data_IF_515234261937
#
_entry.id   IF_515234261937
#
_cell.length_a   1.000
_cell.length_b   1.000
_cell.length_c   1.000
_cell.angle_alpha   90.00
_cell.angle_beta   90.00
_cell.angle_gamma   90.00
#
_symmetry.space_group_name_H-M   'P 1'
#
loop_
_entity.id
_entity.type
_entity.pdbx_description
1 polymer ?
#
# COMPACT_ATOMS: atom_id res chain seq x y z
N UNK A 1 -5.33 -17.36 11.35
CA UNK A 1 -4.16 -16.50 10.82
C UNK A 1 -3.11 -16.16 12.06
N UNK A 2 -1.53 -15.81 11.21
CA UNK A 2 -1.10 -15.91 11.90
C UNK A 2 -0.39 -14.23 11.84
N UNK A 3 -0.52 -13.48 12.47
CA UNK A 3 -0.24 -11.99 12.70
C UNK A 3 1.37 -12.01 13.18
N UNK A 4 2.18 -11.55 13.03
CA UNK A 4 3.42 -10.77 13.66
C UNK A 4 3.98 -9.44 12.78
N UNK A 5 4.65 -8.78 14.00
CA UNK A 5 4.40 -7.08 14.03
C UNK A 5 6.41 -7.35 14.19
N UNK A 6 6.49 -7.01 13.13
CA UNK A 6 8.22 -6.85 13.08
C UNK A 6 8.34 -5.13 13.57
N UNK A 7 9.89 -4.96 14.46
CA UNK A 7 9.98 -3.72 14.74
C UNK A 7 11.68 -3.33 14.59
N UNK A 8 11.91 -2.07 14.10
CA UNK A 8 13.51 -2.24 13.97
C UNK A 8 13.65 -0.98 14.79
N UNK A 9 14.45 -1.35 15.58
CA UNK A 9 14.58 -0.90 17.35
C UNK A 9 16.17 -0.30 17.17
N UNK A 10 17.16 0.83 17.44
CA UNK A 10 18.41 1.31 17.87
C UNK A 10 18.93 0.40 18.58
N UNK A 11 19.93 -0.51 18.41
CA UNK A 11 20.84 -1.44 18.98
C UNK A 11 21.22 -0.83 20.33
N UNK A 12 21.73 0.52 20.98
CA UNK A 12 21.83 0.67 21.75
C UNK A 12 20.19 0.82 22.92
N UNK A 13 18.99 1.67 22.53
CA UNK A 13 18.11 1.48 22.50
C UNK A 13 17.42 -0.04 23.07
N UNK A 14 17.56 -1.04 22.17
CA UNK A 14 16.81 -2.36 22.56
C UNK A 14 17.99 -3.24 23.72
N UNK A 15 19.00 -2.99 23.14
CA UNK A 15 20.44 -3.70 24.62
C UNK A 15 19.52 -2.90 26.03
N UNK A 16 19.11 -2.05 26.11
CA UNK A 16 18.99 -1.17 27.56
C UNK A 16 17.66 -1.63 28.10
N UNK A 17 16.38 -1.83 27.02
CA UNK A 17 15.22 -1.83 27.52
C UNK A 17 14.11 -3.33 27.39
N UNK A 18 15.24 -4.08 26.59
CA UNK A 18 14.53 -5.85 25.90
C UNK A 18 15.24 -6.92 26.50
N UNK A 19 14.59 -8.09 26.42
CA UNK A 19 15.14 -9.14 26.93
C UNK A 19 16.77 -9.32 26.12
N UNK A 20 17.82 -9.84 26.91
CA UNK A 20 19.10 -10.31 26.03
C UNK A 20 19.02 -11.80 24.88
N UNK A 21 19.39 -11.21 23.54
CA UNK A 21 18.96 -12.84 22.95
C UNK A 21 17.66 -12.17 21.98
N UNK A 22 17.04 -11.82 22.19
CA UNK A 22 15.69 -11.14 21.50
C UNK A 22 16.28 -10.20 19.96
N UNK A 23 15.72 -10.88 18.93
CA UNK A 23 15.69 -10.44 17.21
C UNK A 23 17.18 -10.66 16.61
N UNK A 24 17.34 -9.81 15.84
CA UNK A 24 18.40 -10.33 14.85
C UNK A 24 19.10 -8.47 14.95
N UNK A 25 20.38 -8.71 15.10
CA UNK A 25 21.33 -7.80 14.62
C UNK A 25 21.09 -7.35 13.61
N UNK A 26 20.98 -6.27 12.80
CA UNK A 26 21.12 -5.71 11.58
C UNK A 26 22.07 -4.52 11.32
N UNK A 27 22.95 -4.53 12.20
CA UNK A 27 24.43 -3.11 11.97
C UNK A 27 24.02 -2.11 12.41
N UNK A 28 23.60 -1.66 13.83
CA UNK A 28 23.12 -0.44 14.60
C UNK A 28 21.71 -0.16 15.05
N UNK A 29 20.46 -1.60 14.38
CA UNK A 29 19.34 -1.59 14.25
C UNK A 29 18.61 -3.34 14.75
N UNK A 30 18.35 -3.05 15.60
CA UNK A 30 18.17 -4.75 15.95
C UNK A 30 16.41 -4.49 15.04
N UNK A 31 15.95 -6.04 14.97
CA UNK A 31 14.98 -6.52 14.16
C UNK A 31 14.67 -7.29 15.62
N UNK A 32 13.08 -7.08 15.50
CA UNK A 32 12.49 -7.94 16.93
C UNK A 32 11.00 -8.31 16.06
N UNK A 33 10.70 -9.90 16.20
CA UNK A 33 9.37 -10.28 15.52
C UNK A 33 9.05 -10.41 16.43
N UNK A 34 7.50 -10.21 16.72
CA UNK A 34 6.69 -10.63 17.44
C UNK A 34 5.70 -11.29 17.10
N UNK A 35 4.57 -12.29 18.09
CA UNK A 35 3.70 -12.25 17.80
C UNK A 35 2.46 -11.42 18.18
N UNK A 36 1.43 -10.81 17.23
CA UNK A 36 0.16 -9.67 17.94
C UNK A 36 0.04 -9.57 18.94
N UNK A 37 0.17 -10.89 19.35
CA UNK A 37 -0.78 -11.25 21.04
C UNK A 37 0.58 -11.14 22.07
N UNK A 38 1.99 -10.94 21.60
CA UNK A 38 2.96 -11.09 22.36
C UNK A 38 3.17 -9.75 23.59
N UNK A 39 2.83 -10.18 24.99
CA UNK A 39 2.85 -8.88 25.42
C UNK A 39 3.93 -8.05 26.03
N UNK A 40 5.17 -8.77 25.00
CA UNK A 40 6.54 -7.25 25.18
C UNK A 40 5.97 -6.06 24.22
N UNK A 41 5.08 -6.53 23.17
CA UNK A 41 4.26 -5.41 22.22
C UNK A 41 4.00 -4.26 23.07
N UNK A 42 2.83 -4.46 24.40
CA UNK A 42 2.76 -3.68 25.22
C UNK A 42 3.82 -2.75 25.98
N UNK A 43 4.89 -3.42 26.57
CA UNK A 43 6.17 -2.95 26.40
C UNK A 43 6.95 -1.85 26.08
N UNK A 44 7.03 -2.34 24.33
CA UNK A 44 7.20 -1.69 23.10
C UNK A 44 6.32 -0.30 23.32
N UNK A 45 5.24 -0.11 23.27
CA UNK A 45 4.76 1.07 23.38
C UNK A 45 4.91 1.62 23.98
N UNK A 46 4.86 1.33 25.33
CA UNK A 46 5.06 2.09 26.81
C UNK A 46 6.57 2.88 26.81
N UNK A 47 7.37 2.09 26.26
CA UNK A 47 8.71 2.78 25.59
C UNK A 47 8.95 4.17 24.53
N UNK A 48 7.96 3.65 23.09
CA UNK A 48 7.67 4.48 22.00
C UNK A 48 7.20 5.89 22.74
N UNK A 49 6.10 5.49 23.75
CA UNK A 49 5.56 6.88 24.16
C UNK A 49 6.33 7.69 25.08
N UNK A 50 7.04 6.76 25.99
CA UNK A 50 8.51 7.19 26.79
C UNK A 50 9.48 8.15 25.74
N UNK A 51 9.85 7.67 24.84
CA UNK A 51 10.34 8.56 23.90
C UNK A 51 9.88 9.57 23.14
N UNK A 52 9.16 9.52 22.71
CA UNK A 52 8.13 10.78 22.17
C UNK A 52 7.94 11.92 23.18
N UNK A 53 7.76 11.47 24.60
CA UNK A 53 7.58 12.58 25.00
C UNK A 53 8.90 13.47 25.49
N UNK A 54 9.89 12.74 25.03
CA UNK A 54 11.46 13.34 24.73
C UNK A 54 11.83 13.86 23.45
N UNK A 55 10.83 13.47 22.12
CA UNK A 55 11.52 14.21 21.08
C UNK A 55 12.35 13.28 20.55
N UNK A 56 12.33 11.93 20.98
CA UNK A 56 13.03 11.12 20.54
C UNK A 56 11.79 10.20 19.85
N UNK A 57 12.54 8.80 19.04
CA UNK A 57 11.69 7.58 18.61
C UNK A 57 12.36 6.05 19.67
N UNK A 58 11.55 5.33 19.81
CA UNK A 58 12.22 4.03 20.14
C UNK A 58 12.39 2.98 19.30
N UNK A 59 11.27 3.13 18.13
CA UNK A 59 11.14 2.23 17.29
C UNK A 59 10.99 3.20 15.63
N UNK A 60 12.61 2.93 15.12
CA UNK A 60 12.56 3.58 13.46
C UNK A 60 12.25 2.86 12.45
N UNK A 61 11.34 2.24 12.54
CA UNK A 61 10.37 1.35 11.70
C UNK A 61 9.68 -0.27 12.11
N UNK A 62 8.33 -0.32 11.36
CA UNK A 62 7.83 -1.56 11.50
C UNK A 62 7.62 -1.77 10.39
N UNK A 63 6.91 -3.12 10.54
CA UNK A 63 5.80 -3.86 9.37
C UNK A 63 5.43 -5.07 10.07
N UNK A 64 4.13 -4.87 9.51
CA UNK A 64 3.14 -6.28 10.46
C UNK A 64 2.94 -7.04 9.08
N UNK A 65 2.95 -8.48 9.47
CA UNK A 65 2.55 -9.71 8.36
C UNK A 65 1.79 -10.57 8.71
N UNK A 66 0.94 -10.59 7.84
CA UNK A 66 -0.12 -12.01 7.93
C UNK A 66 0.13 -12.94 7.40
N UNK A 67 0.03 -14.30 7.98
CA UNK A 67 0.25 -15.60 7.09
C UNK A 67 -1.14 -16.17 6.89
N UNK A 68 -1.86 -16.82 6.21
CA UNK A 68 -2.67 -17.35 6.16
C UNK A 68 -2.81 -18.82 5.61
N UNK A 69 -3.15 -19.74 6.11
CA UNK A 69 -3.32 -21.26 5.44
C UNK A 69 -3.63 -21.45 4.08
N UNK A 70 -3.60 -21.90 3.34
CA UNK A 70 -4.69 -22.35 2.00
C UNK A 70 -5.74 -22.32 2.31
N UNK A 71 -6.43 -22.83 3.01
CA UNK A 71 -8.03 -23.07 3.69
C UNK A 71 -8.97 -21.71 3.68
N UNK A 72 -7.67 -20.91 4.90
CA UNK A 72 -8.57 -19.72 5.00
C UNK A 72 -8.31 -18.72 3.63
N UNK A 73 -7.37 -18.47 2.84
CA UNK A 73 -7.80 -18.36 1.64
C UNK A 73 -8.64 -18.26 0.56
N UNK A 74 -8.85 -19.79 0.30
CA UNK A 74 -9.96 -20.74 -0.13
C UNK A 74 -11.44 -20.58 0.38
N UNK A 75 -11.66 -20.23 1.25
CA UNK A 75 -12.73 -19.80 2.11
C UNK A 75 -13.20 -18.21 2.30
N UNK A 76 -12.13 -17.13 1.91
CA UNK A 76 -11.87 -15.77 2.03
C UNK A 76 -13.08 -15.74 1.12
N UNK A 77 -14.08 -14.62 1.59
CA UNK A 77 -15.52 -14.08 0.60
C UNK A 77 -14.72 -12.72 -0.32
N UNK A 78 -13.42 -12.02 0.28
CA UNK A 78 -13.24 -11.43 -0.24
C UNK A 78 -11.46 -11.50 0.24
N UNK A 79 -10.53 -10.67 -1.01
CA UNK A 79 -9.31 -10.48 -0.80
C UNK A 79 -8.95 -9.09 -0.49
N UNK A 80 -8.12 -9.44 0.36
CA UNK A 80 -7.03 -7.67 -0.50
C UNK A 80 -5.94 -8.49 -0.56
N UNK A 81 -5.62 -7.36 -1.86
CA UNK A 81 -4.27 -8.23 -2.70
C UNK A 81 -3.72 -6.66 -3.20
N UNK A 82 -2.43 -6.71 -3.58
CA UNK A 82 -1.34 -5.81 -3.45
C UNK A 82 -0.20 -6.02 -4.69
N UNK A 83 0.60 -5.11 -5.31
CA UNK A 83 1.45 -5.88 -6.07
C UNK A 83 2.51 -5.83 -5.03
N UNK A 84 3.55 -6.95 -4.98
CA UNK A 84 5.16 -6.97 -4.00
C UNK A 84 6.09 -6.05 -4.68
N UNK A 85 5.90 -5.84 -5.66
CA UNK A 85 7.04 -4.56 -6.50
C UNK A 85 6.72 -3.61 -6.75
N UNK A 86 7.60 -2.86 -6.20
CA UNK A 86 7.25 -0.95 -6.61
C UNK A 86 8.62 -0.63 -7.34
N UNK A 87 8.78 0.37 -8.34
CA UNK A 87 9.47 0.50 -9.08
C UNK A 87 9.24 2.37 -9.52
N UNK A 88 10.56 2.45 -9.64
CA UNK A 88 10.68 4.24 -10.47
C UNK A 88 11.21 3.95 -11.70
N UNK A 89 11.03 5.28 -11.98
CA UNK A 89 10.24 6.53 -12.10
C UNK A 89 8.50 6.21 -11.40
N UNK A 90 7.68 7.13 -11.01
CA UNK A 90 6.44 7.40 -11.31
C UNK A 90 5.95 7.77 -12.66
N UNK A 91 4.73 7.79 -12.92
CA UNK A 91 3.81 7.79 -14.59
C UNK A 91 4.48 9.88 -14.39
N UNK A 92 4.34 10.56 -13.21
CA UNK A 92 4.54 12.04 -13.79
C UNK A 92 5.94 12.26 -14.42
N UNK A 93 6.84 11.34 -13.94
CA UNK A 93 8.52 12.10 -13.85
C UNK A 93 8.41 11.85 -15.87
N UNK A 94 7.60 10.80 -15.92
CA UNK A 94 7.11 10.29 -17.67
C UNK A 94 6.38 11.10 -18.33
N UNK A 95 5.96 11.89 -17.81
CA UNK A 95 5.02 12.88 -18.90
C UNK A 95 3.62 12.23 -18.58
N UNK A 96 3.17 11.24 -17.67
CA UNK A 96 1.76 11.20 -17.26
C UNK A 96 1.26 12.02 -16.75
N UNK A 97 -0.09 12.82 -16.90
CA UNK A 97 -0.83 13.88 -16.47
C UNK A 97 -1.70 13.55 -15.52
N UNK A 98 -1.90 14.35 -14.55
CA UNK A 98 -3.42 14.53 -13.44
C UNK A 98 -3.41 15.70 -13.66
N UNK A 99 -5.01 15.62 -13.85
CA UNK A 99 -6.05 16.52 -13.11
C UNK A 99 -6.61 16.58 -11.66
N UNK A 100 -5.56 17.92 -10.81
CA UNK A 100 -5.86 17.76 -9.64
C UNK A 100 -6.78 18.81 -9.75
N UNK A 101 -7.64 19.84 -10.48
CA UNK A 101 -8.77 20.45 -9.91
C UNK A 101 -9.44 20.13 -9.12
N UNK A 102 -10.31 18.39 -8.97
CA UNK A 102 -11.45 17.77 -7.73
C UNK A 102 -10.37 17.00 -6.86
N UNK A 103 -9.49 17.54 -6.88
CA UNK A 103 -8.13 16.88 -5.94
C UNK A 103 -8.51 17.70 -4.22
N UNK A 104 -8.95 16.80 -3.66
CA UNK A 104 -9.25 16.81 -1.70
C UNK A 104 -7.73 18.15 -2.10
N UNK A 105 -7.90 19.05 -1.65
CA UNK A 105 -7.12 20.32 -1.21
C UNK A 105 -6.23 20.40 0.18
N UNK A 106 -6.75 19.23 0.86
CA UNK A 106 -7.17 19.21 2.60
C UNK A 106 -5.59 19.12 2.79
N UNK A 107 -5.01 20.01 3.85
CA UNK A 107 -3.50 19.94 4.38
C UNK A 107 -3.76 18.98 5.87
N UNK A 108 -3.07 17.38 5.44
CA UNK A 108 -2.56 16.74 6.52
C UNK A 108 -1.83 17.46 7.63
N UNK A 109 -0.19 17.83 6.84
CA UNK A 109 0.72 17.85 7.63
C UNK A 109 1.45 19.03 7.14
N UNK A 110 2.14 19.88 7.58
CA UNK A 110 3.63 20.64 6.92
C UNK A 110 4.58 20.60 7.72
N UNK A 111 5.93 19.77 6.84
CA UNK A 111 6.73 19.32 7.09
C UNK A 111 8.08 20.43 7.26
N UNK A 112 8.08 21.04 8.52
CA UNK A 112 9.12 22.02 8.16
C UNK A 112 10.60 21.97 7.17
N UNK A 113 11.02 22.67 6.96
CA UNK A 113 12.67 22.72 6.51
C UNK A 113 13.17 21.78 7.32
N UNK A 114 14.19 20.70 7.14
CA UNK A 114 15.00 20.24 7.89
C UNK A 114 16.18 20.75 7.51
N UNK A 115 17.60 20.13 8.16
CA UNK A 115 18.77 19.87 7.43
C UNK A 115 18.96 17.83 7.92
N UNK A 116 19.40 17.52 7.07
CA UNK A 116 20.34 16.07 7.12
C UNK A 116 21.24 15.82 6.85
N UNK A 117 22.62 15.65 7.47
CA UNK A 117 23.91 15.42 6.98
C UNK A 117 24.12 16.47 6.17
N UNK A 118 23.90 18.28 5.93
CA UNK A 118 24.40 19.04 5.20
C UNK A 118 23.32 19.02 4.33
N UNK A 119 22.33 18.32 4.09
CA UNK A 119 21.63 18.19 3.09
C UNK A 119 20.27 18.82 3.49
N UNK A 120 20.27 20.20 3.06
CA UNK A 120 18.59 21.11 3.06
C UNK A 120 17.48 20.13 2.31
N UNK A 121 16.71 19.93 3.17
CA UNK A 121 15.31 19.11 3.08
C UNK A 121 14.47 20.70 2.59
N UNK A 122 13.64 21.02 1.58
CA UNK A 122 12.96 21.90 1.55
C UNK A 122 11.74 21.67 2.78
N UNK A 123 10.54 22.53 3.07
CA UNK A 123 9.63 22.33 3.53
C UNK A 123 8.34 21.79 2.68
N UNK A 124 8.07 20.66 3.33
CA UNK A 124 6.97 20.04 2.15
C UNK A 124 5.52 20.16 2.38
N UNK A 125 4.38 19.60 2.36
CA UNK A 125 2.94 19.80 2.45
C UNK A 125 2.54 18.33 1.83
N UNK A 126 1.72 17.79 3.23
CA UNK A 126 1.19 16.42 2.25
C UNK A 126 -0.49 16.82 2.58
N UNK A 127 -0.77 16.55 0.96
CA UNK A 127 -2.35 16.76 1.22
C UNK A 127 -2.85 15.48 1.06
N UNK A 128 -4.16 15.44 1.15
CA UNK A 128 -4.86 14.40 1.00
C UNK A 128 -4.77 13.89 -0.09
N UNK A 129 -5.42 15.25 -1.46
CA UNK A 129 -5.11 14.77 -3.22
C UNK A 129 -6.26 13.75 -3.77
N UNK A 130 -7.08 13.17 -2.55
CA UNK A 130 -8.06 11.87 -3.44
C UNK A 130 -8.57 12.70 -4.18
N UNK A 131 -8.91 12.37 -5.45
CA UNK A 131 -9.72 12.77 -6.33
C UNK A 131 -9.07 13.39 -7.53
N UNK A 132 -7.95 13.55 -7.53
CA UNK A 132 -7.33 13.94 -9.23
C UNK A 132 -7.32 12.40 -10.06
N UNK A 133 -7.57 12.89 -11.28
CA UNK A 133 -7.92 12.07 -12.23
C UNK A 133 -6.17 11.88 -13.40
N UNK A 134 -6.07 10.74 -13.77
CA UNK A 134 -4.98 10.66 -14.41
C UNK A 134 -5.78 10.94 -16.16
N UNK A 135 -5.24 12.07 -16.91
CA UNK A 135 -5.84 12.66 -18.09
C UNK A 135 -5.16 12.45 -19.37
N UNK A 136 -3.86 11.47 -19.29
CA UNK A 136 -3.42 11.37 -20.32
C UNK A 136 -2.86 9.76 -20.20
N UNK A 137 -2.35 8.76 -20.80
CA UNK A 137 -2.18 7.61 -20.70
C UNK A 137 -0.40 7.11 -19.91
N UNK A 138 -0.37 6.05 -18.70
CA UNK A 138 0.64 6.27 -18.17
C UNK A 138 1.51 6.07 -19.25
N UNK A 139 2.88 7.24 -19.26
CA UNK A 139 3.86 6.64 -19.57
C UNK A 139 4.96 6.64 -18.25
N UNK A 140 5.71 5.41 -19.23
CA UNK A 140 6.99 5.01 -18.54
C UNK A 140 7.95 4.26 -19.19
N UNK A 141 9.34 4.11 -18.65
CA UNK A 141 10.42 3.94 -19.27
C UNK A 141 10.64 2.20 -19.13
N UNK A 142 10.38 1.89 -20.16
CA UNK A 142 10.00 -0.23 -19.99
C UNK A 142 11.22 -0.91 -19.58
N UNK A 143 12.20 0.02 -19.65
CA UNK A 143 13.62 -0.64 -18.62
C UNK A 143 13.48 -0.99 -17.71
N UNK A 144 12.89 -0.04 -16.90
CA UNK A 144 12.76 0.11 -15.77
C UNK A 144 11.36 -0.67 -14.93
N UNK A 145 10.64 -1.22 -15.86
CA UNK A 145 9.40 -2.25 -15.46
C UNK A 145 10.08 -3.53 -14.70
N UNK A 146 9.71 -4.11 -13.95
CA UNK A 146 9.89 -4.96 -13.31
C UNK A 146 9.84 -6.45 -14.31
N UNK A 147 10.92 -7.39 -14.69
CA UNK A 147 10.53 -8.35 -15.22
C UNK A 147 9.81 -9.37 -14.44
N UNK A 148 10.10 -10.59 -15.21
CA UNK A 148 9.29 -11.90 -14.50
C UNK A 148 8.53 -11.98 -13.32
N UNK A 149 7.53 -10.98 -13.13
CA UNK A 149 6.25 -10.44 -12.47
C UNK A 149 5.35 -10.38 -13.65
N UNK A 150 4.01 -10.32 -13.04
CA UNK A 150 2.68 -10.37 -13.71
C UNK A 150 2.20 -8.87 -13.27
N UNK A 151 2.08 -8.83 -11.73
CA UNK A 151 2.03 -7.07 -11.10
C UNK A 151 3.31 -6.85 -10.70
N UNK A 152 3.03 -5.37 -10.86
CA UNK A 152 4.32 -4.10 -10.22
C UNK A 152 3.51 -3.03 -9.71
N UNK A 153 4.24 -2.20 -9.50
CA UNK A 153 3.25 -0.58 -9.04
C UNK A 153 4.56 0.04 -9.05
N UNK A 154 4.60 1.29 -9.79
CA UNK A 154 5.23 2.64 -9.33
C UNK A 154 5.22 3.15 -7.63
N UNK A 155 6.03 3.63 -7.57
CA UNK A 155 5.93 4.44 -6.18
C UNK A 155 5.01 4.92 -5.99
N UNK A 156 4.28 5.90 -7.26
CA UNK A 156 3.31 6.74 -7.10
C UNK A 156 1.51 6.06 -7.23
N UNK A 157 2.29 4.48 -7.63
CA UNK A 157 0.58 4.13 -7.51
C UNK A 157 0.01 2.84 -8.17
N UNK A 158 0.47 3.89 -9.34
CA UNK A 158 -0.22 3.19 -10.50
C UNK A 158 -0.04 1.79 -11.01
N UNK A 159 -0.72 0.86 -10.90
CA UNK A 159 -0.35 -0.63 -11.35
C UNK A 159 -0.48 -0.95 -12.52
N UNK A 160 0.78 -1.79 -12.78
CA UNK A 160 1.10 -2.36 -14.23
C UNK A 160 1.50 -3.69 -14.09
N UNK A 161 0.81 -4.07 -15.07
CA UNK A 161 0.56 -5.69 -15.54
C UNK A 161 0.95 -5.68 -16.62
N UNK A 162 1.42 -7.74 -16.55
CA UNK A 162 1.81 -7.90 -17.85
C UNK A 162 0.55 -8.65 -19.25
N UNK A 163 0.80 -8.65 -20.14
CA UNK A 163 -0.24 -9.30 -21.29
C UNK A 163 -0.98 -10.43 -20.86
N UNK A 164 0.42 -11.12 -20.48
CA UNK A 164 -0.34 -12.37 -19.57
C UNK A 164 -1.81 -12.53 -18.63
N UNK A 165 -1.91 -11.25 -17.98
CA UNK A 165 -2.70 -11.06 -17.24
C UNK A 165 -3.87 -10.46 -17.74
N UNK A 166 -4.01 -9.94 -18.80
CA UNK A 166 -5.20 -9.04 -19.61
C UNK A 166 -5.59 -10.90 -20.33
N UNK A 167 -4.71 -11.57 -20.98
CA UNK A 167 -5.24 -12.60 -21.45
C UNK A 167 -5.60 -13.51 -20.54
N UNK A 168 -5.52 -13.95 -19.31
CA UNK A 168 -6.21 -14.65 -18.46
C UNK A 168 -7.34 -13.79 -18.06
N UNK A 169 -7.67 -12.91 -18.06
CA UNK A 169 -8.47 -11.77 -16.98
C UNK A 169 -9.77 -12.07 -18.68
N UNK A 170 -9.23 -11.79 -20.00
CA UNK A 170 -10.40 -11.47 -20.91
C UNK A 170 -10.85 -13.34 -21.24
N UNK A 171 -10.09 -14.11 -21.32
CA UNK A 171 -10.50 -15.39 -21.42
C UNK A 171 -11.56 -16.31 -20.92
N UNK A 172 -11.56 -15.59 -18.94
CA UNK A 172 -12.15 -16.12 -17.91
C UNK A 172 -13.40 -15.12 -18.31
N UNK A 173 -13.57 -13.53 -18.40
CA UNK A 173 -14.47 -13.06 -18.35
C UNK A 173 -14.58 -12.82 -17.13
N UNK A 174 -13.55 -11.98 -16.59
CA UNK A 174 -13.75 -11.17 -15.06
C UNK A 174 -13.31 -10.00 -15.29
N UNK A 175 -14.49 -9.54 -14.39
CA UNK A 175 -15.27 -8.43 -14.51
C UNK A 175 -14.58 -7.19 -13.17
N UNK A 176 -14.58 -5.65 -13.64
CA UNK A 176 -14.07 -4.39 -12.78
C UNK A 176 -12.85 -4.33 -13.15
N UNK A 177 -12.06 -4.57 -14.42
CA UNK A 177 -10.55 -4.57 -14.86
C UNK A 177 -11.01 -4.25 -16.30
N UNK A 178 -10.10 -3.06 -16.10
CA UNK A 178 -9.71 -2.27 -17.51
C UNK A 178 -8.09 -1.97 -18.17
N UNK A 179 -8.07 -2.54 -19.28
CA UNK A 179 -6.55 -2.51 -19.14
C UNK A 179 -5.98 -1.57 -20.49
N UNK A 180 -5.32 -0.79 -20.06
CA UNK A 180 -4.19 0.23 -20.98
C UNK A 180 -2.97 -0.11 -21.54
N UNK A 181 -2.69 0.19 -22.73
CA UNK A 181 -1.63 0.12 -22.84
C UNK A 181 -0.46 0.98 -22.31
N UNK A 182 0.45 0.85 -21.70
CA UNK A 182 1.73 1.61 -21.08
C UNK A 182 2.49 2.13 -22.85
N UNK A 183 2.31 3.17 -22.12
CA UNK A 183 3.38 4.37 -23.33
C UNK A 183 4.68 4.14 -22.75
N UNK A 184 5.79 4.06 -23.54
CA UNK A 184 6.96 3.60 -23.65
C UNK A 184 7.94 4.97 -23.82
N UNK A 185 8.37 5.63 -22.96
CA UNK A 185 8.76 6.54 -23.03
C UNK A 185 10.55 6.52 -24.02
N UNK A 186 11.03 5.62 -23.36
CA UNK A 186 12.36 4.44 -24.09
C UNK A 186 12.13 4.48 -25.90
N UNK A 187 10.66 4.12 -25.99
CA UNK A 187 10.48 3.67 -27.41
C UNK A 187 9.46 4.90 -28.10
N UNK A 188 9.73 6.48 -27.65
CA UNK A 188 9.31 7.27 -28.70
C UNK A 188 7.67 7.25 -28.34
N UNK A 189 7.26 6.93 -27.02
CA UNK A 189 5.54 6.96 -26.54
C UNK A 189 5.04 5.68 -27.42
N UNK A 190 5.72 4.82 -28.08
CA UNK A 190 4.73 3.62 -28.59
C UNK A 190 4.32 2.61 -27.07
N UNK A 191 3.02 2.15 -27.88
CA UNK A 191 1.94 1.32 -26.72
C UNK A 191 2.84 0.48 -26.81
N UNK A 192 2.94 -0.20 -24.96
CA UNK A 192 3.44 -1.68 -24.80
C UNK A 192 3.18 -2.50 -25.45
N UNK A 193 3.25 -3.62 -26.29
CA UNK A 193 3.09 -5.18 -26.35
C UNK A 193 2.40 -6.28 -24.76
N UNK A 194 3.82 -5.24 -23.96
CA UNK A 194 3.68 -6.68 -22.67
C UNK A 194 3.31 -5.72 -21.62
N UNK A 195 2.74 -4.56 -21.84
CA UNK A 195 2.70 -4.00 -20.14
C UNK A 195 1.65 -3.39 -20.09
N UNK A 196 0.57 -3.13 -19.64
CA UNK A 196 -0.62 -2.67 -19.52
C UNK A 196 -0.81 -1.74 -17.94
N UNK A 197 -1.33 -0.72 -18.02
CA UNK A 197 -1.80 -0.11 -16.62
C UNK A 197 -3.37 -1.04 -16.42
N UNK A 198 -3.81 -1.25 -15.35
CA UNK A 198 -4.57 -1.93 -14.62
C UNK A 198 -5.59 -0.88 -14.07
N UNK A 199 -6.67 -0.46 -14.42
CA UNK A 199 -8.08 0.51 -14.13
C UNK A 199 -8.94 -0.99 -13.47
N UNK A 200 -9.29 -0.04 -12.00
CA UNK A 200 -10.66 -1.01 -11.41
C UNK A 200 -11.32 -0.21 -12.02
N UNK A 201 -12.47 -0.67 -12.47
CA UNK A 201 -13.94 -0.01 -12.90
C UNK A 201 -15.36 -0.78 -12.00
N UNK A 202 -15.96 -0.01 -12.14
CA UNK A 202 -17.15 0.11 -11.21
C UNK A 202 -17.86 0.72 -9.56
N UNK A 203 -18.44 -0.08 -9.32
CA UNK A 203 -19.00 1.07 -8.32
C UNK A 203 -17.42 0.56 -6.89
N UNK A 204 -16.95 1.61 -6.26
CA UNK A 204 -16.11 1.41 -5.22
C UNK A 204 -16.65 1.12 -3.97
N UNK A 205 -16.13 0.03 -3.05
CA UNK A 205 -16.69 -0.41 -1.81
C UNK A 205 -16.11 0.53 -0.56
N UNK A 206 -16.92 0.56 0.56
CA UNK A 206 -16.86 1.32 1.84
C UNK A 206 -16.24 0.16 2.68
N UNK A 207 -14.83 0.94 3.03
CA UNK A 207 -14.25 0.57 4.36
C UNK A 207 -15.26 0.66 5.41
N UNK A 208 -15.20 -0.42 6.37
CA UNK A 208 -15.52 -0.37 7.46
C UNK A 208 -14.71 0.45 8.30
N UNK A 209 -15.25 1.12 9.75
CA UNK A 209 -14.63 1.40 10.87
C UNK A 209 -13.64 0.72 11.77
N UNK A 210 -13.75 -0.63 11.65
CA UNK A 210 -13.04 -1.70 12.09
C UNK A 210 -12.08 -1.93 11.46
N UNK A 211 -11.33 -1.30 10.15
CA UNK A 211 -10.63 -1.00 9.43
C UNK A 211 -9.14 -0.03 10.31
N UNK A 212 -8.46 -0.37 10.76
CA UNK A 212 -7.40 0.00 11.92
C UNK A 212 -6.20 0.48 10.84
N UNK A 213 -6.04 1.97 10.00
CA UNK A 213 -5.12 2.64 9.59
C UNK A 213 -4.99 3.98 10.45
N UNK A 214 -3.16 4.41 10.02
CA UNK A 214 -2.59 5.24 10.74
C UNK A 214 -0.60 5.44 10.67
N UNK A 215 -0.22 5.99 10.94
CA UNK A 215 1.42 6.09 10.91
C UNK A 215 2.27 5.09 11.27
N UNK A 216 1.82 4.55 12.53
CA UNK A 216 2.59 3.63 13.37
C UNK A 216 1.82 2.23 13.94
N UNK A 217 1.71 1.35 14.05
CA UNK A 217 1.19 0.30 15.28
C UNK A 217 0.67 0.98 16.36
N UNK A 218 1.07 1.53 17.35
CA UNK A 218 0.47 2.63 18.32
C UNK A 218 0.40 4.08 17.98
N UNK A 219 0.03 4.24 16.78
CA UNK A 219 -0.75 5.69 16.05
C UNK A 219 -1.61 5.72 15.42
N UNK A 220 -2.91 5.64 15.19
CA UNK A 220 -4.30 5.55 14.79
C UNK A 220 -4.59 6.69 14.19
N UNK A 221 -4.46 7.60 14.96
CA UNK A 221 -5.29 8.93 14.78
C UNK A 221 -4.33 10.15 14.83
N UNK A 222 -3.06 10.42 14.69
CA UNK A 222 -2.65 11.29 14.26
C UNK A 222 -2.30 12.02 13.06
N UNK A 223 -2.04 10.95 12.04
CA UNK A 223 -1.74 11.26 10.96
C UNK A 223 -2.06 10.63 9.66
N UNK A 224 -2.31 11.05 8.46
CA UNK A 224 -2.16 10.42 7.22
C UNK A 224 -4.23 10.49 7.38
N UNK A 225 -4.81 10.52 8.03
CA UNK A 225 -6.62 10.95 8.07
C UNK A 225 -7.05 12.22 7.54
N UNK A 226 -8.27 12.41 6.29
CA UNK A 226 -8.65 13.29 5.93
C UNK A 226 -10.21 13.37 6.83
N UNK A 227 -10.78 14.82 7.31
CA UNK A 227 -11.57 14.90 7.70
C UNK A 227 -12.99 14.97 6.93
N UNK A 228 -12.58 14.42 5.76
CA UNK A 228 -13.94 14.28 4.99
C UNK A 228 -13.66 12.97 4.16
N UNK A 229 -13.25 11.94 5.07
CA UNK A 229 -13.36 10.30 5.32
C UNK A 229 -12.69 10.32 3.93
N UNK A 230 -11.86 10.85 3.30
CA UNK A 230 -11.42 10.11 2.19
C UNK A 230 -9.91 9.56 2.50
N UNK A 231 -9.57 9.44 3.11
CA UNK A 231 -7.82 8.85 3.61
C UNK A 231 -8.32 8.35 5.10
N UNK A 232 -8.26 7.16 5.42
CA UNK A 232 -8.41 6.05 6.58
C UNK A 232 -7.23 6.36 7.00
N UNK A 233 -5.69 6.49 6.64
CA UNK A 233 -4.30 6.71 7.12
C UNK A 233 -3.28 6.60 6.64
N UNK A 234 -2.29 6.49 6.80
CA UNK A 234 -1.13 6.71 6.23
C UNK A 234 -1.19 5.32 5.68
N UNK A 235 -0.92 4.38 6.80
CA UNK A 235 -0.45 2.65 6.31
C UNK A 235 -1.76 1.71 7.10
N UNK A 236 -1.83 0.48 6.65
CA UNK A 236 -2.88 -0.70 6.98
C UNK A 236 -2.15 -0.85 8.41
N UNK A 237 -3.14 -0.99 9.49
CA UNK A 237 -2.27 -1.55 10.70
C UNK A 237 -3.26 -2.68 11.00
N UNK A 238 -4.70 -2.88 10.35
CA UNK A 238 -5.12 -4.24 10.68
C UNK A 238 -5.55 -4.83 9.18
N UNK A 239 -6.68 -6.20 9.24
CA UNK A 239 -6.98 -6.88 7.61
C UNK A 239 -7.73 -6.00 7.67
N UNK A 240 -8.42 -5.82 5.91
CA UNK A 240 -9.50 -5.51 5.54
C UNK A 240 -10.65 -5.45 6.06
N UNK A 241 -11.39 -4.59 6.74
CA UNK A 241 -13.13 -4.97 6.52
C UNK A 241 -13.94 -4.11 5.78
N UNK A 242 -14.64 -4.50 4.76
CA UNK A 242 -15.87 -3.94 3.92
C UNK A 242 -17.43 -4.31 4.60
N UNK A 243 -17.87 -3.11 4.31
CA UNK A 243 -19.72 -2.70 4.35
C UNK A 243 -20.20 -4.03 3.91
N UNK A 244 -20.75 -4.94 4.37
CA UNK A 244 -21.41 -5.76 3.37
C UNK A 244 -22.46 -5.61 2.81
N UNK A 245 -23.26 -4.28 3.12
CA UNK A 245 -24.51 -4.15 3.08
C UNK A 245 -24.81 -4.03 1.22
N UNK A 246 -23.87 -3.70 0.33
CA UNK A 246 -23.90 -3.91 -1.44
C UNK A 246 -22.71 -4.36 -1.58
N UNK A 247 -21.70 -5.19 -2.06
CA UNK A 247 -20.70 -5.76 -2.75
C UNK A 247 -21.21 -5.58 -4.06
N UNK A 248 -20.21 -5.02 -5.32
CA UNK A 248 -20.73 -5.29 -6.58
C UNK A 248 -20.39 -6.50 -7.17
N UNK A 249 -20.91 -7.29 -7.55
CA UNK A 249 -20.49 -8.53 -8.39
C UNK A 249 -19.51 -8.72 -9.04
N UNK A 250 -18.66 -7.48 -8.71
CA UNK A 250 -17.37 -7.62 -9.75
C UNK A 250 -15.88 -8.46 -9.32
N UNK A 251 -15.44 -8.93 -9.64
CA UNK A 251 -14.12 -9.78 -9.78
C UNK A 251 -12.98 -8.71 -9.25
N UNK A 252 -12.67 -7.74 -9.67
CA UNK A 252 -12.03 -6.75 -9.05
C UNK A 252 -13.02 -5.61 -8.62
N UNK A 253 -12.18 -4.93 -7.55
CA UNK A 253 -12.97 -4.14 -6.69
C UNK A 253 -12.03 -3.30 -6.06
N UNK A 254 -12.13 -2.22 -5.42
CA UNK A 254 -11.22 -1.25 -4.96
C UNK A 254 -12.09 -0.40 -3.56
N UNK A 255 -11.42 0.25 -2.84
CA UNK A 255 -11.92 1.02 -1.89
C UNK A 255 -12.32 2.27 -1.99
N UNK A 256 -13.40 2.82 -1.77
CA UNK A 256 -13.50 4.63 -2.02
C UNK A 256 -12.39 4.80 -0.98
N UNK A 257 -12.38 4.69 0.33
CA UNK A 257 -11.47 5.57 1.42
C UNK A 257 -10.22 4.57 0.62
N UNK A 258 -8.89 5.74 0.84
CA UNK A 258 -7.86 5.29 0.55
C UNK A 258 -7.05 5.18 1.83
N UNK A 259 -5.65 4.48 1.31
CA UNK A 259 -4.54 4.98 2.30
C UNK A 259 -2.93 5.54 1.83
N UNK A 260 -1.85 5.90 2.68
CA UNK A 260 -1.72 7.12 1.92
C UNK A 260 -1.44 8.80 1.88
N UNK A 261 -0.50 9.60 1.38
CA UNK A 261 -1.01 10.76 1.26
C UNK A 261 -0.63 11.34 -0.11
N UNK A 262 -1.29 12.41 -0.43
CA UNK A 262 -0.03 13.40 -1.56
C UNK A 262 0.41 14.13 -1.08
N UNK A 263 2.53 13.56 -1.25
CA UNK A 263 3.59 14.07 -1.22
C UNK A 263 4.23 13.97 -2.56
N UNK A 264 5.04 14.94 -2.61
CA UNK A 264 5.54 15.04 -4.06
C UNK A 264 4.96 14.52 -5.37
N UNK A 265 5.76 13.08 -5.74
CA UNK A 265 5.29 12.02 -6.90
C UNK A 265 4.23 11.33 -6.08
N UNK A 266 4.01 10.90 -4.66
CA UNK A 266 3.34 9.66 -4.10
C UNK A 266 2.28 10.42 -4.05
N UNK A 267 1.33 9.74 -4.29
CA UNK A 267 -0.59 9.70 -3.97
C UNK A 267 -1.22 8.55 -3.56
N UNK A 268 -2.45 9.37 -2.83
CA UNK A 268 -3.00 8.10 -1.60
C UNK A 268 -3.53 7.22 -3.12
N UNK A 269 -3.60 5.77 -2.41
CA UNK A 269 -4.04 4.92 -3.35
C UNK A 269 -5.42 4.09 -2.63
N UNK A 270 -6.42 3.55 -3.40
CA UNK A 270 -7.06 2.84 -2.55
C UNK A 270 -7.30 1.37 -2.54
N UNK A 271 -7.58 0.39 -1.71
CA UNK A 271 -7.23 -0.98 -1.70
C UNK A 271 -8.06 -1.87 -2.59
N UNK A 272 -6.79 -2.60 -3.06
CA UNK A 272 -7.21 -3.00 -4.39
C UNK A 272 -7.75 -4.66 -3.65
N UNK A 273 -9.06 -5.31 -4.31
CA UNK A 273 -10.16 -6.05 -3.67
C UNK A 273 -10.45 -7.11 -4.80
N UNK A 274 -10.65 -8.42 -4.49
CA UNK A 274 -10.38 -9.66 -5.31
C UNK A 274 -11.46 -10.57 -5.12
N UNK A 275 -12.46 -10.45 -5.50
CA UNK A 275 -13.39 -12.04 -5.65
C UNK A 275 -13.10 -13.19 -5.80
N UNK A 276 -13.43 -13.94 -5.18
CA UNK A 276 -12.95 -15.45 -4.89
C UNK A 276 -12.79 -16.22 -6.07
N UNK A 277 -13.74 -15.66 -7.33
CA UNK A 277 -13.06 -15.73 -8.71
C UNK A 277 -12.43 -15.72 -9.12
N UNK A 278 -12.09 -14.02 -9.01
CA UNK A 278 -10.66 -13.35 -9.49
C UNK A 278 -9.26 -13.93 -8.95
N UNK A 279 -9.61 -14.23 -7.85
CA UNK A 279 -8.41 -14.61 -7.23
C UNK A 279 -8.08 -15.87 -7.53
N UNK A 280 -9.01 -16.79 -7.83
CA UNK A 280 -9.24 -18.11 -8.31
C UNK A 280 -8.34 -18.34 -9.72
N UNK A 281 -8.73 -17.55 -10.52
CA UNK A 281 -8.17 -17.29 -11.86
C UNK A 281 -6.90 -17.05 -11.68
N UNK A 282 -6.30 -16.24 -10.85
CA UNK A 282 -4.09 -15.94 -10.56
C UNK A 282 -3.95 -16.63 -10.15
N UNK A 283 -4.32 -17.58 -9.01
CA UNK A 283 -3.80 -18.52 -8.80
C UNK A 283 -3.89 -20.33 -9.61
N UNK A 284 -4.82 -19.95 -10.46
CA UNK A 284 -4.45 -21.13 -11.77
C UNK A 284 -4.07 -20.78 -12.71
N UNK A 285 -3.78 -19.62 -13.11
CA UNK A 285 -3.17 -18.84 -14.20
C UNK A 285 -1.02 -18.90 -13.66
N UNK A 286 -1.10 -19.13 -12.38
CA UNK A 286 0.00 -18.62 -11.77
C UNK A 286 0.98 -17.41 -11.93
N UNK A 287 -0.06 -16.62 -11.74
CA UNK A 287 0.26 -15.07 -12.35
C UNK A 287 1.03 -14.81 -10.80
N UNK A 288 1.82 -13.95 -11.21
CA UNK A 288 3.10 -13.74 -10.28
C UNK A 288 3.26 -12.27 -9.82
N UNK A 289 4.09 -11.71 -8.51
CA UNK A 289 3.82 -10.54 -7.72
C UNK A 289 2.87 -9.80 -7.11
N UNK A 290 1.63 -10.63 -6.83
CA UNK A 290 0.84 -10.25 -5.71
C UNK A 290 0.70 -10.73 -4.15
N UNK A 291 0.82 -9.83 -2.73
CA UNK A 291 0.58 -10.19 -1.94
C UNK A 291 -0.96 -9.81 -1.46
N UNK A 292 -1.30 -10.82 -1.05
CA UNK A 292 -2.38 -11.85 -0.34
C UNK A 292 -3.00 -11.64 0.94
N UNK A 293 -3.78 -11.16 1.52
CA UNK A 293 -5.04 -11.00 2.75
C UNK A 293 -5.85 -11.06 2.73
N UNK A 294 -7.03 -11.79 3.57
CA UNK A 294 -8.13 -11.88 3.79
C UNK A 294 -8.88 -10.28 3.88
N UNK A 295 -9.52 -9.84 3.43
CA UNK A 295 -10.45 -9.34 3.73
C UNK A 295 -12.05 -9.61 4.02
N UNK A 296 -12.45 -9.50 5.46
CA UNK A 296 -13.75 -9.06 5.64
C UNK A 296 -15.11 -8.39 5.35
N UNK A 297 -16.13 -8.80 5.91
CA UNK A 297 -17.33 -8.42 5.60
C UNK A 297 -18.14 -8.20 6.60
N UNK A 298 -18.73 -6.66 7.19
CA UNK A 298 -19.17 -6.63 8.29
C UNK A 298 -20.61 -6.33 7.70
#
# INVERSE_FOLDING_TARGET
MKETIEFRIPIENARKHLPAGLGVDLGGVLRVTLASEDPLIARIKSLEHHYHAKGKTFVHGWMIRRRYSRDELDQAKLLHVWPQKSFEPAGEECGTAYDESEACDYVISRIPEWEISGYRIPESIDFCGVGAVQVTSLYLDGRRIPRNVDFTRTIAGEIVVSSRVVQVFQELGLTGAEFDPVRLVDRNHEPSQDHYQLNVVGTPVELDSVTRAGSHPFDEDAYGRCPRSHLVGLNLLSEVTVKAAKIPKNDILITRQMVGVRRGLLRPRPLLLFSPCGWRAVKKAKLKGLTVEVAHLS
#
